data_IF_002356949541
#
_entry.id   IF_002356949541
#
_cell.length_a   1.000
_cell.length_b   1.000
_cell.length_c   1.000
_cell.angle_alpha   90.00
_cell.angle_beta   90.00
_cell.angle_gamma   90.00
#
_symmetry.space_group_name_H-M   'P 1'
#
loop_
_entity.id
_entity.type
_entity.pdbx_description
1 polymer ?
#
# COMPACT_ATOMS: atom_id res chain seq x y z
N UNK A 1 -23.90 -1.84 -2.89
CA UNK A 1 -22.52 -1.87 -2.46
C UNK A 1 -21.79 -1.86 -3.46
N UNK A 2 -20.45 -1.20 -3.13
CA UNK A 2 -19.34 -0.73 -4.74
C UNK A 2 -18.60 -1.68 -4.12
N UNK A 3 -18.69 -2.36 -6.06
CA UNK A 3 -17.98 -3.44 -6.58
C UNK A 3 -16.74 -3.54 -6.09
N UNK A 4 -15.32 -4.45 -5.76
CA UNK A 4 -14.08 -4.07 -6.10
C UNK A 4 -13.52 -2.99 -7.08
N UNK A 5 -14.07 -3.48 -8.34
CA UNK A 5 -13.88 -2.91 -9.21
C UNK A 5 -13.98 -1.44 -9.31
N UNK A 6 -15.18 -1.03 -9.21
CA UNK A 6 -15.63 0.78 -8.90
C UNK A 6 -14.88 0.81 -7.26
N UNK A 7 -14.58 0.09 -6.55
CA UNK A 7 -13.76 0.85 -5.03
C UNK A 7 -12.22 0.91 -5.44
N UNK A 8 -11.28 0.48 -6.73
CA UNK A 8 -10.05 0.20 -7.16
C UNK A 8 -10.46 1.72 -8.10
N UNK A 9 -11.08 1.78 -8.72
CA UNK A 9 -10.96 2.82 -9.16
C UNK A 9 -10.64 4.34 -8.61
N UNK A 10 -12.30 4.21 -7.66
CA UNK A 10 -11.97 4.93 -6.92
C UNK A 10 -10.72 5.89 -5.89
N UNK A 11 -10.04 4.59 -5.53
CA UNK A 11 -9.29 4.78 -4.67
C UNK A 11 -7.91 5.22 -6.18
N UNK A 12 -7.35 5.11 -6.93
CA UNK A 12 -6.96 5.56 -8.04
C UNK A 12 -7.15 7.33 -8.01
N UNK A 13 -8.30 7.53 -8.42
CA UNK A 13 -8.40 8.91 -8.11
C UNK A 13 -7.82 9.74 -7.07
N UNK A 14 -8.24 8.83 -5.85
CA UNK A 14 -8.15 9.37 -4.52
C UNK A 14 -6.21 9.48 -4.73
N UNK A 15 -5.62 8.40 -4.82
CA UNK A 15 -3.63 8.53 -5.09
C UNK A 15 -3.55 9.59 -6.06
N UNK A 16 -3.97 9.27 -7.37
CA UNK A 16 -3.79 10.73 -8.36
C UNK A 16 -3.51 11.93 -7.44
N UNK A 17 -4.88 12.15 -6.66
CA UNK A 17 -5.16 13.25 -6.12
C UNK A 17 -4.19 13.91 -4.55
N UNK A 18 -3.78 12.58 -4.20
CA UNK A 18 -2.90 12.33 -2.68
C UNK A 18 -2.27 11.35 -3.00
N UNK A 19 -0.40 11.79 -3.21
CA UNK A 19 0.00 11.52 -3.50
C UNK A 19 0.96 11.36 -1.84
N UNK A 20 0.84 12.25 -1.42
CA UNK A 20 1.60 12.00 0.06
C UNK A 20 0.83 11.29 1.00
N UNK A 21 1.88 10.66 2.13
CA UNK A 21 1.74 8.88 2.34
C UNK A 21 2.47 9.74 3.89
N UNK A 22 1.88 10.35 5.11
CA UNK A 22 2.60 10.64 5.82
C UNK A 22 2.33 9.13 7.20
N UNK A 23 3.25 8.81 7.49
CA UNK A 23 3.71 7.52 8.66
C UNK A 23 4.21 7.74 9.91
N UNK A 24 3.14 7.34 10.99
CA UNK A 24 4.18 7.94 12.19
C UNK A 24 5.26 6.85 12.43
N UNK A 25 6.64 7.23 12.91
CA UNK A 25 7.75 6.62 13.09
C UNK A 25 7.86 5.37 14.29
N UNK A 26 8.31 3.97 14.23
CA UNK A 26 8.10 3.60 15.17
C UNK A 26 8.28 3.61 16.45
N UNK A 27 9.36 4.17 16.84
CA UNK A 27 9.39 4.91 18.08
C UNK A 27 8.54 6.14 18.41
N UNK A 28 7.32 6.68 17.51
CA UNK A 28 6.16 7.51 17.49
C UNK A 28 6.92 9.02 18.17
N UNK A 29 8.54 9.23 17.83
CA UNK A 29 9.05 10.35 18.19
C UNK A 29 9.30 11.33 16.74
N UNK A 30 8.62 10.98 15.68
CA UNK A 30 8.75 11.65 14.30
C UNK A 30 7.47 10.71 13.42
N UNK A 31 7.29 11.89 12.40
CA UNK A 31 6.64 11.53 11.39
C UNK A 31 7.35 10.90 9.80
N UNK A 32 7.04 10.57 8.84
CA UNK A 32 7.56 9.79 7.50
C UNK A 32 6.94 10.38 6.82
N UNK A 33 7.16 11.22 6.05
CA UNK A 33 6.80 11.89 4.63
C UNK A 33 7.08 11.23 3.82
N UNK A 34 6.08 10.48 2.76
CA UNK A 34 6.44 9.58 1.91
C UNK A 34 5.51 10.37 0.62
N UNK A 35 6.48 10.24 -0.49
CA UNK A 35 5.42 10.30 -2.24
C UNK A 35 5.33 8.72 -2.66
N UNK A 36 3.97 8.82 -2.61
CA UNK A 36 3.52 7.36 -3.80
C UNK A 36 3.83 7.64 -5.39
N UNK A 37 4.85 7.25 -5.56
CA UNK A 37 5.55 6.82 -6.92
C UNK A 37 4.25 6.38 -7.55
N UNK A 38 4.22 5.02 -7.45
CA UNK A 38 3.38 3.98 -8.12
C UNK A 38 2.75 3.14 -7.18
N UNK A 39 1.11 2.77 -7.80
CA UNK A 39 0.86 1.35 -6.89
C UNK A 39 0.41 0.25 -7.80
N UNK A 40 -0.06 -0.50 -7.22
CA UNK A 40 -1.00 -1.92 -7.62
C UNK A 40 -1.93 -2.84 -7.16
N UNK A 41 -3.10 -2.87 -7.76
CA UNK A 41 -4.46 -3.37 -6.86
C UNK A 41 -4.71 -4.65 -7.77
N UNK A 42 -5.03 -5.59 -6.79
CA UNK A 42 -5.64 -7.21 -7.16
C UNK A 42 -6.36 -7.01 -6.17
N UNK A 43 -8.06 -8.16 -6.93
CA UNK A 43 -8.80 -8.50 -6.10
C UNK A 43 -7.94 -9.67 -5.40
N UNK A 44 -8.81 -10.45 -4.45
CA UNK A 44 -8.43 -11.44 -4.49
C UNK A 44 -9.55 -12.53 -4.92
N UNK A 45 -8.84 -13.47 -5.43
CA UNK A 45 -9.40 -14.37 -6.39
C UNK A 45 -10.80 -15.45 -5.68
N UNK A 46 -10.47 -15.48 -4.42
CA UNK A 46 -11.99 -16.33 -3.77
C UNK A 46 -12.57 -15.48 -2.87
N UNK A 47 -12.54 -14.45 -2.65
CA UNK A 47 -13.13 -13.26 -1.80
C UNK A 47 -13.66 -11.86 -2.61
N UNK A 48 -14.46 -11.75 -3.00
CA UNK A 48 -14.69 -10.66 -3.96
C UNK A 48 -15.00 -8.95 -2.83
N UNK A 49 -14.46 -9.29 -1.79
CA UNK A 49 -14.85 -8.03 -0.74
C UNK A 49 -13.50 -7.96 -0.37
N UNK A 50 -12.49 -8.43 -0.97
CA UNK A 50 -10.95 -8.18 -0.34
C UNK A 50 -10.11 -7.54 -1.95
N UNK A 51 -9.33 -6.97 -1.59
CA UNK A 51 -8.01 -5.99 -2.58
C UNK A 51 -7.12 -6.23 -1.70
N UNK A 52 -5.96 -6.74 -2.53
CA UNK A 52 -4.58 -6.15 -1.94
C UNK A 52 -3.49 -5.24 -2.67
N UNK A 53 -3.18 -4.99 -2.46
CA UNK A 53 -2.06 -3.21 -2.50
C UNK A 53 -0.21 -3.87 -2.12
N UNK A 54 0.56 -3.03 -3.54
CA UNK A 54 1.64 -2.95 -3.46
C UNK A 54 1.49 -1.22 -3.84
N UNK A 55 2.14 -0.91 -3.22
CA UNK A 55 2.98 0.86 -2.92
C UNK A 55 4.74 1.28 -3.20
N UNK A 56 4.92 1.52 -4.06
CA UNK A 56 6.29 2.31 -3.77
C UNK A 56 6.12 3.58 -3.22
N UNK A 57 7.02 3.77 -2.46
CA UNK A 57 6.75 5.18 -1.99
C UNK A 57 8.53 5.59 -1.56
N UNK A 58 8.68 6.63 -2.13
CA UNK A 58 9.90 7.46 -1.68
C UNK A 58 10.09 8.56 -0.47
N UNK A 59 11.09 8.04 0.60
CA UNK A 59 11.03 9.46 1.50
C UNK A 59 11.25 10.51 1.35
N UNK A 60 10.58 11.45 1.53
CA UNK A 60 10.19 12.74 1.23
C UNK A 60 11.00 13.81 1.89
N UNK A 61 10.73 13.64 3.19
CA UNK A 61 10.37 14.38 4.54
C UNK A 61 11.00 13.26 5.59
N UNK A 62 11.61 13.94 6.46
CA UNK A 62 11.37 13.23 8.16
C UNK A 62 11.10 14.25 9.06
N UNK A 63 10.29 14.22 9.89
CA UNK A 63 9.32 15.55 10.87
C UNK A 63 9.83 14.52 12.51
N UNK A 64 10.73 15.50 12.67
CA UNK A 64 11.32 14.88 14.11
C UNK A 64 12.26 14.06 14.12
N UNK A 65 12.41 13.12 15.77
CA UNK A 65 13.67 11.98 15.48
C UNK A 65 12.97 10.37 14.61
N UNK A 66 14.16 10.48 13.90
CA UNK A 66 13.79 9.00 13.44
C UNK A 66 14.56 7.45 14.03
N UNK A 67 13.78 7.10 14.77
CA UNK A 67 14.56 5.70 15.06
C UNK A 67 15.73 5.05 14.58
N UNK A 68 15.59 4.62 13.15
CA UNK A 68 16.51 4.33 12.38
C UNK A 68 17.28 5.24 11.75
N UNK A 69 18.65 5.24 12.09
CA UNK A 69 19.55 6.21 11.08
C UNK A 69 19.19 5.75 9.51
N UNK A 70 19.05 4.69 9.56
CA UNK A 70 19.74 4.58 7.80
C UNK A 70 18.07 4.66 7.15
N UNK A 71 17.01 5.29 7.49
CA UNK A 71 15.84 6.16 7.43
C UNK A 71 16.65 7.74 6.47
N UNK A 72 16.54 7.15 5.36
CA UNK A 72 16.91 8.74 4.17
C UNK A 72 16.12 9.06 3.82
N UNK A 73 15.86 10.47 3.56
CA UNK A 73 15.47 10.96 2.34
C UNK A 73 16.07 10.79 0.96
N UNK A 74 15.14 10.40 0.09
CA UNK A 74 15.29 9.55 -1.13
C UNK A 74 15.44 8.12 -1.25
N UNK A 75 15.07 7.35 -0.06
CA UNK A 75 14.81 6.20 0.31
C UNK A 75 13.40 5.33 -0.75
N UNK A 76 13.11 4.82 -1.23
CA UNK A 76 12.38 4.05 -1.74
C UNK A 76 12.19 2.61 -0.79
N UNK A 77 10.61 2.66 -0.54
CA UNK A 77 10.30 1.45 0.38
C UNK A 77 9.03 0.77 -0.64
N UNK A 78 8.85 -0.43 -0.37
CA UNK A 78 7.42 -1.02 -0.99
C UNK A 78 6.61 -1.27 0.60
N UNK A 79 5.84 -0.91 0.32
CA UNK A 79 3.99 -1.42 0.82
C UNK A 79 3.58 -1.88 0.94
N UNK A 80 2.91 -3.50 1.46
CA UNK A 80 2.36 -4.43 1.49
C UNK A 80 1.08 -4.27 2.01
N UNK A 81 -0.31 -3.51 1.64
CA UNK A 81 -1.49 -3.77 2.22
C UNK A 81 -2.86 -4.10 1.61
N UNK A 82 -4.16 -4.27 2.41
CA UNK A 82 -5.44 -4.55 2.13
C UNK A 82 -6.62 -3.80 1.59
N UNK A 83 -7.43 -3.99 1.51
CA UNK A 83 -8.42 -3.17 1.95
C UNK A 83 -9.62 -4.55 2.17
N UNK A 84 -10.48 -4.81 2.63
CA UNK A 84 -11.59 -5.47 3.08
C UNK A 84 -13.00 -4.62 3.65
N UNK A 85 -13.93 -5.18 2.93
CA UNK A 85 -14.94 -4.60 3.99
C UNK A 85 -15.56 -5.47 5.12
N UNK A 86 -15.37 -4.89 5.96
CA UNK A 86 -15.05 -5.10 7.62
C UNK A 86 -16.45 -6.15 7.60
N UNK A 87 -16.48 -7.03 8.64
CA UNK A 87 -17.57 -8.08 9.15
C UNK A 87 -18.04 -7.29 10.18
N UNK A 88 -17.42 -6.68 10.93
CA UNK A 88 -17.73 -6.97 12.43
C UNK A 88 -17.63 -5.37 12.60
N UNK A 89 -18.26 -4.69 13.97
CA UNK A 89 -18.09 -3.58 14.95
C UNK A 89 -18.78 -2.41 13.98
N UNK A 90 -18.28 -0.87 14.63
CA UNK A 90 -18.72 0.23 13.76
C UNK A 90 -18.25 0.28 12.45
N UNK A 91 -17.52 -0.44 11.96
CA UNK A 91 -17.39 -0.89 10.45
C UNK A 91 -17.91 -1.68 9.27
N UNK A 92 -19.24 -2.27 10.09
CA UNK A 92 -19.56 -3.58 9.52
C UNK A 92 -20.23 -2.73 8.11
N UNK A 93 -19.87 -3.32 6.45
CA UNK A 93 -20.09 -3.18 5.50
C UNK A 93 -19.59 -2.34 5.09
N UNK A 94 -18.48 -1.89 5.39
CA UNK A 94 -17.93 -0.44 4.89
C UNK A 94 -16.21 -0.99 4.46
N UNK A 95 -15.26 -0.10 3.70
CA UNK A 95 -14.05 -0.80 3.16
C UNK A 95 -13.37 -0.15 3.77
N UNK A 96 -12.49 -1.63 5.09
CA UNK A 96 -11.30 -1.32 5.99
C UNK A 96 -10.11 -1.06 5.49
N UNK A 97 -9.57 -0.38 5.83
CA UNK A 97 -7.92 -0.44 5.16
C UNK A 97 -6.92 -1.20 6.43
N UNK A 98 -6.08 -1.82 6.38
CA UNK A 98 -5.24 -3.03 7.04
C UNK A 98 -3.50 -2.94 6.60
N UNK A 99 -2.68 -3.00 6.98
CA UNK A 99 -1.20 -3.03 6.69
C UNK A 99 -0.31 -4.25 7.12
N UNK A 100 -1.33 -5.08 7.64
CA UNK A 100 0.06 -6.26 8.32
C UNK A 100 0.24 -7.44 7.03
N UNK A 101 1.30 -8.36 7.08
CA UNK A 101 1.85 -9.02 6.26
C UNK A 101 0.75 -10.32 5.96
N UNK A 102 0.06 -9.87 4.76
CA UNK A 102 -1.20 -10.28 4.28
C UNK A 102 -0.75 -11.97 4.13
N UNK A 103 -1.88 -12.60 4.46
CA UNK A 103 -1.72 -14.21 4.50
C UNK A 103 -2.47 -14.12 3.09
N UNK A 104 -1.77 -13.49 1.79
CA UNK A 104 -2.22 -13.81 0.20
C UNK A 104 -2.07 -15.38 -0.91
N UNK A 105 -2.98 -15.48 -0.84
CA UNK A 105 -3.04 -17.21 -1.97
C UNK A 105 -1.78 -16.93 -2.84
N UNK A 106 -1.13 -18.00 -3.06
CA UNK A 106 -0.14 -18.50 -3.77
C UNK A 106 0.15 -17.21 -5.35
N UNK A 107 -0.74 -18.04 -6.09
CA UNK A 107 -1.76 -17.66 -7.06
C UNK A 107 -1.63 -15.70 -7.34
N UNK A 108 -2.23 -15.61 -6.32
CA UNK A 108 -2.66 -14.39 -6.27
C UNK A 108 -1.65 -13.41 -6.01
N UNK A 109 -0.15 -13.69 -5.45
CA UNK A 109 0.65 -12.89 -4.53
C UNK A 109 1.79 -13.32 -5.98
N UNK A 110 1.98 -14.20 -6.96
CA UNK A 110 2.38 -14.27 -7.58
C UNK A 110 2.11 -13.20 -9.24
N UNK A 111 0.62 -12.98 -9.41
CA UNK A 111 0.13 -12.31 -10.07
C UNK A 111 -0.06 -10.91 -10.08
N UNK A 112 0.05 -10.52 -8.31
CA UNK A 112 0.68 -9.18 -7.75
C UNK A 112 1.70 -9.18 -7.88
N UNK A 113 2.47 -9.73 -7.84
CA UNK A 113 4.36 -9.42 -7.84
C UNK A 113 4.26 -9.20 -9.57
N UNK A 114 3.76 -10.26 -10.41
CA UNK A 114 4.16 -10.38 -12.45
C UNK A 114 3.65 -8.79 -12.58
N UNK A 115 2.05 -8.06 -12.17
CA UNK A 115 1.23 -7.53 -12.63
C UNK A 115 1.98 -5.70 -11.82
N UNK A 116 2.59 -6.07 -10.56
CA UNK A 116 3.42 -5.40 -10.15
C UNK A 116 4.57 -4.88 -10.97
N UNK A 117 5.09 -5.34 -11.46
CA UNK A 117 6.50 -5.30 -12.54
C UNK A 117 5.81 -4.69 -13.96
N UNK A 118 5.08 -5.22 -14.66
CA UNK A 118 4.36 -4.88 -15.44
C UNK A 118 3.85 -3.19 -15.56
N UNK A 119 3.48 -2.87 -13.91
CA UNK A 119 2.81 -2.06 -14.15
C UNK A 119 3.92 -0.84 -14.00
N UNK A 120 5.29 -1.60 -13.71
CA UNK A 120 6.55 -0.39 -13.05
C UNK A 120 6.17 0.10 -11.73
N UNK A 121 5.63 -0.53 -10.91
CA UNK A 121 5.34 -0.67 -9.47
C UNK A 121 6.71 -1.06 -8.75
N UNK A 122 7.29 -1.81 -9.14
CA UNK A 122 8.53 -2.55 -9.01
C UNK A 122 9.18 -2.48 -10.11
N UNK A 123 10.43 -2.06 -9.38
CA UNK A 123 11.59 -2.04 -10.34
C UNK A 123 12.38 -2.98 -10.38
N UNK A 124 13.21 -3.57 -11.13
CA UNK A 124 13.99 -4.15 -11.01
C UNK A 124 15.35 -4.17 -11.35
N UNK A 125 15.57 -2.60 -10.81
CA UNK A 125 16.96 -2.47 -10.41
C UNK A 125 17.50 -2.19 -8.73
N UNK A 126 17.87 -3.32 -8.63
CA UNK A 126 18.34 -3.77 -6.81
C UNK A 126 20.02 -3.98 -7.47
N UNK A 127 20.38 -2.64 -6.91
CA UNK A 127 21.55 -2.77 -6.60
C UNK A 127 21.88 -3.56 -5.40
N UNK A 128 22.56 -4.28 -5.93
CA UNK A 128 23.37 -5.35 -4.81
C UNK A 128 24.11 -5.07 -3.89
#
# INVERSE_FOLDING_TARGET
>A
MESAAEFMDRKRDEFESKKIVKAKDIGRKGWLLFEREAYTFIQQSNLDEKVFLVERLRLKEIIGKAVHPSSKVGNVVYRIAYYIIAKNGKRNGKWAWGQFCPFVPQDDFAKLMDKAKNEGTIIDEFPI
#
